data_IF_824051464211
#
_entry.id   IF_824051464211
#
_cell.length_a   1.000
_cell.length_b   1.000
_cell.length_c   1.000
_cell.angle_alpha   90.00
_cell.angle_beta   90.00
_cell.angle_gamma   90.00
#
_symmetry.space_group_name_H-M   'P 1'
#
loop_
_entity.id
_entity.type
_entity.pdbx_description
1 polymer ?
#
# COMPACT_ATOMS: atom_id res chain seq x y z
N UNK A 1 5.21 17.09 2.18
CA UNK A 1 5.84 15.68 3.03
C UNK A 1 5.13 16.27 4.14
N UNK A 2 5.48 14.96 5.35
CA UNK A 2 5.19 14.23 6.21
C UNK A 2 6.46 14.57 7.64
N UNK A 3 5.83 15.27 8.15
CA UNK A 3 6.26 15.18 9.68
C UNK A 3 5.82 14.64 11.34
N UNK A 4 6.78 14.27 11.96
CA UNK A 4 6.42 13.77 13.59
C UNK A 4 6.73 15.25 14.44
N UNK A 5 5.77 15.79 15.18
CA UNK A 5 5.98 16.79 15.59
C UNK A 5 5.29 16.71 17.41
N UNK A 6 5.78 17.41 18.15
CA UNK A 6 5.38 17.09 19.54
C UNK A 6 3.58 17.66 19.47
N UNK A 7 2.97 17.27 20.26
CA UNK A 7 0.97 17.00 20.43
C UNK A 7 0.54 16.59 19.57
N UNK A 8 -1.02 17.00 19.94
CA UNK A 8 -2.05 16.62 18.49
C UNK A 8 -2.25 17.30 17.61
N UNK A 9 -2.38 17.00 16.98
CA UNK A 9 -2.94 17.20 15.16
C UNK A 9 -4.09 17.47 14.17
N UNK A 10 -4.33 18.48 13.91
CA UNK A 10 -5.57 18.21 13.17
C UNK A 10 -5.04 18.44 11.52
N UNK A 11 -3.30 18.43 11.11
CA UNK A 11 -2.93 18.63 9.65
C UNK A 11 -2.72 17.16 9.68
N UNK A 12 -3.51 15.50 9.75
CA UNK A 12 -3.38 14.44 9.45
C UNK A 12 -4.82 13.50 8.57
N UNK A 13 -4.51 13.76 7.59
CA UNK A 13 -6.14 12.21 7.27
C UNK A 13 -5.36 11.29 7.13
N UNK A 14 -6.27 10.24 7.81
CA UNK A 14 -6.18 8.92 7.66
C UNK A 14 -6.82 7.85 6.30
N UNK A 15 -5.99 6.82 6.13
CA UNK A 15 -6.63 6.54 4.75
C UNK A 15 -8.25 5.97 5.49
N UNK A 16 -8.66 5.43 4.00
CA UNK A 16 -10.20 5.08 3.92
C UNK A 16 -10.07 3.23 3.78
N UNK A 17 -10.95 3.00 3.70
CA UNK A 17 -11.53 1.67 3.57
C UNK A 17 -10.95 0.44 2.72
N UNK A 18 -9.38 1.24 2.10
CA UNK A 18 -8.32 -0.33 1.57
C UNK A 18 -8.27 -1.60 2.48
N UNK A 19 -8.17 -2.52 1.82
CA UNK A 19 -7.93 -3.65 2.23
C UNK A 19 -6.51 -3.59 3.29
N UNK A 20 -5.92 -3.05 2.50
CA UNK A 20 -4.56 -3.19 3.12
C UNK A 20 -4.67 -1.73 4.74
N UNK A 21 -5.31 -0.58 4.14
CA UNK A 21 -5.29 0.50 5.23
C UNK A 21 -6.34 -0.64 6.53
N UNK A 22 -7.14 -1.46 6.24
CA UNK A 22 -8.12 -1.88 7.39
C UNK A 22 -7.66 -3.04 7.87
N UNK A 23 -6.12 -3.68 7.03
CA UNK A 23 -5.83 -4.67 7.96
C UNK A 23 -4.85 -4.33 8.82
N UNK A 24 -4.12 -3.05 8.72
CA UNK A 24 -2.98 -2.33 9.77
C UNK A 24 -3.65 -1.78 10.48
N UNK A 25 -5.08 -1.06 10.35
CA UNK A 25 -5.62 -0.32 11.34
C UNK A 25 -5.55 1.26 10.76
N UNK A 26 -5.24 1.50 9.64
CA UNK A 26 -5.24 3.13 9.50
C UNK A 26 -6.38 3.36 9.55
N UNK A 27 -7.03 2.48 9.01
CA UNK A 27 -8.55 3.11 8.66
C UNK A 27 -9.69 3.24 9.76
N UNK A 28 -8.81 2.90 10.64
CA UNK A 28 -9.43 2.97 12.17
C UNK A 28 -9.23 3.89 13.12
N UNK A 29 -7.56 4.89 12.63
CA UNK A 29 -6.93 5.43 13.58
C UNK A 29 -7.84 6.79 14.06
N UNK A 30 -8.84 7.15 14.04
CA UNK A 30 -9.71 8.16 14.21
C UNK A 30 -10.49 7.78 15.43
N UNK A 31 -10.92 6.61 15.39
CA UNK A 31 -11.49 6.06 16.82
C UNK A 31 -10.90 5.49 17.74
N UNK A 32 -9.59 4.68 17.22
CA UNK A 32 -8.44 4.73 18.26
C UNK A 32 -8.53 5.72 19.31
N UNK A 33 -8.08 6.91 18.24
CA UNK A 33 -7.24 8.15 18.98
C UNK A 33 -8.40 8.85 19.97
N UNK A 34 -9.50 9.08 19.33
CA UNK A 34 -10.97 9.60 19.94
C UNK A 34 -10.87 8.42 21.60
N UNK A 35 -11.10 7.02 21.40
CA UNK A 35 -11.19 5.99 22.64
C UNK A 35 -10.09 6.42 23.47
N UNK A 36 -9.18 6.75 22.74
CA UNK A 36 -7.53 6.34 24.12
C UNK A 36 -7.70 8.05 24.79
N UNK A 37 -8.09 8.98 24.20
CA UNK A 37 -8.03 10.42 24.80
C UNK A 37 -9.05 10.52 25.71
N UNK A 38 -10.66 9.77 25.52
CA UNK A 38 -11.70 9.41 26.20
C UNK A 38 -11.22 8.50 27.97
N UNK A 39 -10.03 8.02 27.80
CA UNK A 39 -9.65 7.19 28.71
C UNK A 39 -8.55 7.70 29.59
N UNK A 40 -8.24 9.00 29.12
CA UNK A 40 -6.93 10.23 29.93
C UNK A 40 -5.55 10.16 29.45
N UNK A 41 -5.60 9.29 28.40
CA UNK A 41 -4.14 8.57 26.94
C UNK A 41 -4.06 10.20 26.53
N UNK A 42 -2.62 10.48 26.66
CA UNK A 42 -2.20 11.83 26.18
C UNK A 42 -1.96 11.76 24.81
N UNK A 43 -1.73 12.69 23.78
CA UNK A 43 -0.87 12.28 22.64
C UNK A 43 0.44 13.24 22.70
N UNK A 44 1.66 12.69 22.73
CA UNK A 44 2.61 12.74 23.60
C UNK A 44 3.38 13.61 21.61
N UNK A 45 2.94 12.90 21.10
CA UNK A 45 3.93 13.50 19.69
C UNK A 45 2.51 12.83 18.35
N UNK A 46 2.31 13.43 17.30
CA UNK A 46 1.58 13.57 15.75
C UNK A 46 2.27 14.03 15.06
N UNK A 47 2.14 12.90 13.49
CA UNK A 47 2.12 13.09 12.48
C UNK A 47 1.57 14.72 11.89
N UNK A 48 2.56 15.50 11.58
CA UNK A 48 1.53 17.04 10.66
C UNK A 48 1.61 16.46 9.40
N UNK A 49 1.10 16.69 8.32
CA UNK A 49 1.43 16.73 6.80
C UNK A 49 1.63 18.41 6.26
N UNK A 50 2.73 18.39 5.45
CA UNK A 50 2.59 20.02 5.18
C UNK A 50 1.35 20.46 4.14
N UNK A 51 1.28 21.72 3.71
CA UNK A 51 0.29 22.42 3.14
C UNK A 51 0.06 21.62 1.78
N UNK A 52 0.84 21.21 1.33
CA UNK A 52 1.30 20.50 0.01
C UNK A 52 0.62 19.31 0.10
N UNK A 53 0.90 18.40 1.19
CA UNK A 53 0.85 17.02 1.60
C UNK A 53 -0.81 16.86 1.27
N UNK A 54 -1.55 17.64 2.20
CA UNK A 54 -2.86 18.25 2.66
C UNK A 54 -3.59 18.20 0.96
N UNK A 55 -3.05 19.31 0.40
CA UNK A 55 -4.01 19.37 -0.55
C UNK A 55 -3.76 18.71 -1.79
N UNK A 56 -2.90 17.66 -1.56
CA UNK A 56 -2.54 16.43 -2.62
C UNK A 56 -3.85 15.35 -2.03
N UNK A 57 -3.57 15.45 -0.65
CA UNK A 57 -4.61 14.05 -0.38
C UNK A 57 -5.87 14.63 -0.42
N UNK A 58 -6.13 15.70 -0.16
CA UNK A 58 -7.86 16.07 -0.31
C UNK A 58 -8.32 16.15 -1.98
N UNK A 59 -7.13 15.85 -2.92
CA UNK A 59 -7.81 15.86 -4.25
C UNK A 59 -7.93 14.25 -4.20
N UNK A 60 -7.65 13.22 -3.37
CA UNK A 60 -8.20 11.82 -3.57
C UNK A 60 -7.12 10.60 -3.87
N UNK A 61 -6.12 11.41 -3.79
CA UNK A 61 -4.70 10.69 -4.25
C UNK A 61 -4.25 9.75 -2.66
N UNK A 62 -3.73 8.69 -2.86
CA UNK A 62 -3.10 8.03 -1.96
C UNK A 62 -1.72 8.48 -1.04
N UNK A 63 -1.74 8.90 0.06
CA UNK A 63 -0.55 9.31 0.85
C UNK A 63 0.85 8.90 0.56
N UNK A 64 1.59 9.20 -0.36
CA UNK A 64 3.28 8.41 -0.24
C UNK A 64 4.17 8.51 0.55
N UNK A 65 3.96 7.53 1.59
CA UNK A 65 4.77 6.86 2.57
C UNK A 65 5.45 5.65 2.35
N UNK A 66 6.64 5.90 3.14
CA UNK A 66 6.97 3.96 3.38
C UNK A 66 6.03 2.84 4.09
N UNK A 67 5.45 1.74 3.12
CA UNK A 67 4.39 1.26 3.70
C UNK A 67 5.45 0.25 4.74
N UNK A 68 4.51 -0.51 5.85
CA UNK A 68 5.03 -1.05 6.78
C UNK A 68 4.43 -2.68 6.06
N UNK A 69 5.21 -3.46 6.05
CA UNK A 69 5.00 -4.47 5.56
C UNK A 69 4.30 -5.82 6.38
N UNK A 70 4.66 -5.46 8.16
CA UNK A 70 4.47 -5.90 9.06
C UNK A 70 4.02 -5.10 10.39
N UNK A 71 3.03 -5.09 10.57
CA UNK A 71 2.41 -4.46 11.84
C UNK A 71 2.51 -5.29 12.94
N UNK A 72 1.67 -4.41 14.66
CA UNK A 72 1.94 -5.69 15.48
C UNK A 72 1.64 -4.59 16.53
N UNK A 73 1.66 -5.11 18.79
CA UNK A 73 1.51 -4.85 19.47
C UNK A 73 2.46 -4.81 20.22
N UNK A 74 3.17 -4.35 20.85
CA UNK A 74 4.38 -4.74 21.52
C UNK A 74 4.02 -3.93 22.95
N UNK A 75 4.22 -4.12 23.90
CA UNK A 75 3.80 -4.16 25.29
C UNK A 75 5.22 -4.60 26.34
N UNK A 76 6.14 -3.53 26.67
CA UNK A 76 6.92 -3.70 27.24
C UNK A 76 7.05 -3.10 28.78
N UNK A 77 8.03 -3.46 29.74
CA UNK A 77 7.87 -2.89 31.27
C UNK A 77 8.94 -1.86 31.32
N UNK A 78 8.74 -1.21 32.44
CA UNK A 78 9.58 0.12 32.57
C UNK A 78 11.55 0.13 32.41
N UNK A 79 11.73 -1.64 32.25
CA UNK A 79 12.79 -2.18 32.02
C UNK A 79 13.52 -1.89 30.47
N UNK A 80 12.06 -1.98 29.74
CA UNK A 80 12.09 -2.50 28.51
C UNK A 80 11.83 -3.97 27.99
N UNK A 81 11.32 -4.68 29.29
CA UNK A 81 11.28 -6.34 28.99
C UNK A 81 9.97 -6.49 28.31
N UNK A 82 9.68 -7.32 27.18
CA UNK A 82 8.62 -7.72 26.58
C UNK A 82 7.74 -8.44 27.50
N UNK A 83 6.50 -7.64 27.92
CA UNK A 83 5.41 -8.36 28.63
C UNK A 83 4.44 -8.88 27.59
N UNK A 84 4.54 -8.32 26.30
CA UNK A 84 3.38 -9.10 25.42
C UNK A 84 3.74 -8.56 24.10
N UNK A 85 3.86 -9.57 23.02
CA UNK A 85 4.45 -9.19 21.50
C UNK A 85 3.02 -10.17 20.68
N UNK A 86 2.51 -8.93 19.58
CA UNK A 86 1.39 -9.65 18.77
C UNK A 86 2.38 -8.92 17.46
N UNK A 87 2.77 -10.00 16.64
CA UNK A 87 2.81 -9.42 14.60
C UNK A 87 1.75 -9.90 14.20
N UNK A 88 1.98 -9.03 12.75
CA UNK A 88 0.63 -9.34 11.91
C UNK A 88 1.24 -8.34 10.87
N UNK A 89 1.07 -9.53 9.35
CA UNK A 89 1.06 -11.07 9.22
C UNK A 89 1.98 -11.75 10.31
N UNK A 90 1.82 -12.95 10.92
CA UNK A 90 2.20 -13.69 11.53
C UNK A 90 3.44 -14.39 10.61
N UNK A 91 3.05 -14.95 9.08
CA UNK A 91 3.91 -15.51 8.25
C UNK A 91 3.95 -14.13 7.13
N UNK A 92 5.29 -13.91 6.88
CA UNK A 92 5.89 -12.98 6.13
C UNK A 92 7.04 -12.80 5.69
N UNK A 93 7.67 -12.26 4.06
CA UNK A 93 9.03 -12.26 3.99
C UNK A 93 9.74 -10.90 4.32
N UNK A 94 10.33 -10.94 5.24
CA UNK A 94 10.87 -9.43 5.72
C UNK A 94 11.97 -8.95 4.83
N UNK A 95 12.34 -8.97 3.70
CA UNK A 95 13.07 -8.47 2.80
C UNK A 95 12.68 -9.45 1.55
N UNK A 96 12.92 -8.80 0.04
CA UNK A 96 12.60 -9.30 -1.15
C UNK A 96 13.44 -10.29 -1.00
N UNK A 97 14.60 -10.23 -0.93
CA UNK A 97 15.63 -11.37 -1.13
C UNK A 97 15.01 -12.73 -0.43
N UNK A 98 14.38 -12.64 0.53
CA UNK A 98 13.90 -13.50 1.64
C UNK A 98 12.78 -14.42 0.55
N UNK A 99 12.07 -13.58 -0.19
CA UNK A 99 11.09 -14.22 -1.01
C UNK A 99 11.93 -15.66 -1.64
N UNK A 100 11.35 -17.12 -1.53
CA UNK A 100 11.40 -17.99 -2.80
C UNK A 100 11.43 -17.74 -4.26
N UNK A 101 12.93 -17.74 -5.17
CA UNK A 101 12.67 -17.54 -6.25
C UNK A 101 11.86 -18.19 -7.09
N UNK A 102 11.61 -19.40 -6.75
CA UNK A 102 10.04 -20.07 -7.21
C UNK A 102 8.68 -19.13 -7.42
N UNK A 103 8.48 -18.99 -6.32
CA UNK A 103 7.40 -17.56 -5.79
C UNK A 103 7.29 -16.69 -6.86
N UNK A 104 8.46 -16.15 -6.95
CA UNK A 104 8.74 -14.93 -7.58
C UNK A 104 8.67 -15.33 -9.25
N UNK A 105 9.41 -16.09 -9.37
CA UNK A 105 8.94 -16.26 -11.06
C UNK A 105 7.89 -16.64 -11.41
N UNK A 106 7.22 -17.70 -10.47
CA UNK A 106 5.33 -17.95 -11.14
C UNK A 106 4.74 -16.75 -10.99
N UNK A 107 5.29 -15.61 -9.97
CA UNK A 107 4.16 -14.94 -10.02
C UNK A 107 4.14 -13.79 -11.20
N UNK A 108 6.06 -13.40 -11.61
CA UNK A 108 6.22 -12.85 -12.73
C UNK A 108 5.68 -13.62 -14.22
N UNK A 109 5.92 -14.86 -13.88
CA UNK A 109 5.20 -15.74 -15.52
C UNK A 109 3.87 -15.28 -15.37
N UNK A 110 2.84 -15.33 -14.32
CA UNK A 110 1.32 -15.14 -14.81
C UNK A 110 1.06 -13.95 -14.88
N UNK A 111 1.32 -12.90 -13.91
CA UNK A 111 1.05 -12.00 -13.69
C UNK A 111 2.28 -10.48 -14.74
N UNK A 112 3.17 -10.53 -14.70
CA UNK A 112 4.02 -9.58 -15.51
C UNK A 112 5.24 -9.92 -15.52
N UNK A 113 6.13 -10.48 -16.62
CA UNK A 113 6.78 -11.57 -17.55
C UNK A 113 8.56 -10.91 -17.20
N UNK A 114 7.99 -9.65 -17.52
CA UNK A 114 9.18 -9.00 -17.89
C UNK A 114 9.16 -7.68 -16.74
N UNK A 115 8.60 -8.00 -15.79
CA UNK A 115 8.94 -6.66 -14.66
C UNK A 115 10.06 -6.57 -14.06
N UNK A 116 10.84 -7.75 -13.47
CA UNK A 116 12.29 -7.50 -13.23
C UNK A 116 13.42 -7.67 -14.30
N UNK A 117 13.29 -7.93 -15.72
CA UNK A 117 14.47 -7.88 -16.28
C UNK A 117 15.42 -6.59 -16.69
N UNK A 118 16.24 -7.40 -15.99
CA UNK A 118 17.86 -6.70 -16.00
C UNK A 118 18.60 -5.48 -16.77
N UNK A 119 17.65 -6.32 -18.50
CA UNK A 119 18.04 -5.34 -19.39
C UNK A 119 17.14 -4.25 -19.36
N UNK A 120 16.30 -4.71 -18.80
CA UNK A 120 15.31 -2.72 -18.74
C UNK A 120 15.39 -2.17 -17.55
N UNK A 121 16.14 -1.72 -16.82
CA UNK A 121 16.27 -1.73 -15.60
C UNK A 121 15.34 0.12 -14.64
N UNK A 122 14.85 0.65 -15.96
CA UNK A 122 14.62 2.16 -16.24
C UNK A 122 12.86 2.08 -16.88
N UNK A 123 12.66 0.49 -16.77
CA UNK A 123 11.14 0.56 -17.62
C UNK A 123 10.21 0.54 -16.39
N UNK A 124 8.86 1.54 -16.71
CA UNK A 124 8.08 1.70 -15.70
C UNK A 124 7.22 0.48 -15.36
N UNK A 125 7.13 -0.15 -14.10
CA UNK A 125 6.66 -1.08 -13.15
C UNK A 125 5.49 -1.23 -13.92
N UNK A 126 4.48 0.14 -13.50
CA UNK A 126 3.09 0.56 -13.66
C UNK A 126 2.54 0.38 -14.92
N UNK A 127 3.72 0.11 -15.74
CA UNK A 127 2.94 0.03 -17.22
C UNK A 127 4.02 -1.09 -18.04
N UNK A 128 2.98 -2.23 -18.43
CA UNK A 128 3.38 -2.86 -19.61
C UNK A 128 2.91 -2.89 -20.63
N UNK A 129 4.47 -2.34 -21.71
CA UNK A 129 3.81 -1.81 -23.14
C UNK A 129 3.55 -2.50 -23.90
N UNK A 130 3.95 -3.85 -23.83
CA UNK A 130 3.65 -4.86 -24.98
C UNK A 130 2.25 -4.89 -24.64
N UNK A 131 1.75 -5.49 -23.55
CA UNK A 131 0.27 -5.40 -23.06
C UNK A 131 -0.62 -4.67 -22.96
N UNK A 132 -0.32 -3.72 -22.51
CA UNK A 132 -0.99 -2.30 -23.24
C UNK A 132 -1.26 -1.88 -24.83
N UNK A 133 -0.06 -2.06 -25.61
CA UNK A 133 -0.72 -2.19 -26.78
C UNK A 133 -1.71 -2.77 -27.39
N UNK A 134 -1.29 -4.38 -26.99
CA UNK A 134 -2.45 -5.92 -27.43
C UNK A 134 -3.75 -5.26 -26.70
N UNK A 135 -4.15 -4.55 -25.93
CA UNK A 135 -5.30 -4.42 -24.92
C UNK A 135 -5.32 -3.85 -25.37
N UNK A 136 -5.06 -2.32 -26.12
CA UNK A 136 -5.81 -1.08 -26.71
C UNK A 136 -5.98 -1.36 -28.12
N UNK A 137 -5.38 -2.29 -28.89
CA UNK A 137 -5.58 -3.12 -30.42
C UNK A 137 -7.01 -4.18 -30.50
N UNK A 138 -6.94 -4.39 -29.21
CA UNK A 138 -7.73 -5.47 -28.82
C UNK A 138 -9.54 -4.96 -28.62
N UNK A 139 -9.21 -3.54 -27.80
CA UNK A 139 -10.34 -2.87 -27.37
C UNK A 139 -11.26 -1.91 -28.77
N UNK A 140 -10.23 -1.71 -29.76
CA UNK A 140 -10.44 -1.30 -30.92
C UNK A 140 -11.02 -2.19 -32.17
N UNK A 141 -10.58 -3.55 -31.69
CA UNK A 141 -11.22 -4.49 -32.79
C UNK A 141 -12.75 -4.95 -31.58
N UNK A 142 -12.73 -4.78 -30.84
CA UNK A 142 -14.27 -5.28 -30.33
C UNK A 142 -15.00 -4.02 -30.40
N UNK A 143 -14.36 -2.76 -30.89
CA UNK A 143 -15.45 -1.43 -31.33
C UNK A 143 -15.63 -1.88 -32.29
N UNK A 144 -15.12 -2.92 -33.54
CA UNK A 144 -15.28 -3.50 -34.87
C UNK A 144 -15.94 -4.81 -34.96
N UNK A 145 -16.70 -5.29 -33.94
CA UNK A 145 -17.28 -6.04 -33.13
C UNK A 145 -16.47 -7.90 -33.97
N UNK A 146 -15.05 -7.60 -33.78
CA UNK A 146 -14.01 -8.62 -34.25
C UNK A 146 -14.02 -9.65 -32.90
N UNK A 147 -14.19 -11.18 -33.51
CA UNK A 147 -14.19 -11.56 -32.28
C UNK A 147 -12.68 -11.75 -31.62
N UNK A 148 -12.71 -11.65 -30.07
CA UNK A 148 -11.16 -11.42 -29.59
C UNK A 148 -11.44 -11.60 -28.16
N UNK A 149 -10.77 -12.59 -27.47
CA UNK A 149 -10.16 -12.59 -26.19
C UNK A 149 -10.15 -11.18 -25.92
N UNK A 150 -10.29 -10.54 -24.22
CA UNK A 150 -9.32 -8.72 -24.02
C UNK A 150 -8.75 -9.80 -22.98
N UNK A 151 -7.11 -8.95 -22.98
CA UNK A 151 -6.31 -9.13 -21.94
C UNK A 151 -6.02 -8.45 -21.10
N UNK A 152 -6.46 -8.92 -19.95
CA UNK A 152 -5.77 -7.94 -18.23
C UNK A 152 -4.44 -6.94 -18.85
N UNK A 153 -4.86 -5.60 -18.64
CA UNK A 153 -4.25 -4.70 -18.78
C UNK A 153 -3.09 -4.18 -17.87
N UNK A 154 -3.80 -4.65 -16.57
CA UNK A 154 -3.25 -4.34 -15.03
C UNK A 154 -1.92 -4.77 -14.63
N UNK A 155 -0.73 -3.94 -14.51
CA UNK A 155 0.38 -4.14 -13.93
C UNK A 155 0.09 -5.05 -12.09
N UNK A 156 1.80 -5.45 -12.07
CA UNK A 156 1.65 -6.09 -10.56
C UNK A 156 1.39 -4.66 -9.58
N UNK A 157 2.27 -3.53 -10.27
CA UNK A 157 2.42 -2.30 -9.24
C UNK A 157 0.96 -1.63 -9.38
N UNK A 158 0.35 -1.83 -10.54
CA UNK A 158 -1.31 -1.06 -10.36
C UNK A 158 -2.58 -2.07 -9.34
N UNK A 159 -2.42 -3.12 -9.39
CA UNK A 159 -3.19 -4.08 -8.74
C UNK A 159 -2.88 -4.05 -7.70
N UNK A 160 -0.96 -3.99 -6.73
CA UNK A 160 -1.01 -4.00 -5.57
C UNK A 160 -1.51 -2.15 -5.08
N UNK A 161 -1.44 -1.39 -5.68
CA UNK A 161 -2.16 0.02 -5.21
C UNK A 161 -3.46 0.01 -5.00
N UNK A 162 -4.27 -0.51 -5.82
CA UNK A 162 -5.76 -0.60 -5.69
C UNK A 162 -6.08 -1.94 -4.63
N UNK A 163 -5.10 -2.76 -4.33
CA UNK A 163 -5.39 -3.79 -3.27
C UNK A 163 -5.04 -3.04 -1.61
N UNK A 164 -4.31 -1.84 -1.70
CA UNK A 164 -3.99 -1.23 -0.81
C UNK A 164 -4.82 -0.38 -0.19
N UNK A 165 -5.52 0.34 -1.03
CA UNK A 165 -6.63 1.68 -0.64
C UNK A 165 -8.01 1.95 -1.15
N UNK A 166 -8.34 0.73 -2.32
CA UNK A 166 -9.33 1.02 -3.05
C UNK A 166 -10.20 -0.03 -2.32
N UNK A 167 -11.30 0.47 -1.68
CA UNK A 167 -12.75 -0.75 -1.89
C UNK A 167 -13.39 -1.23 -2.40
N UNK A 168 -13.05 -3.01 -2.50
CA UNK A 168 -13.75 -3.73 -2.95
C UNK A 168 -15.25 -3.73 -3.57
#
# INVERSE_FOLDING_TARGET
>A
GYSMQPGPSHDVVYPGDGPFDRRLGYSSMDEFLSRLLKRDYVITRQTRFSPELLRYVRHGFFVPYEEKTQAGLSITDCRSEPLYEFKYPQQFYPTFAAIPPMLVDSLLFIENRDLLDPQQPMANPAVDWPRFVKAAWSQLAKMFALPGQSAGGSTLATQLEKYRHSPD
#
